data_IF_499311755020
#
_entry.id   IF_499311755020
#
_cell.length_a   1.000
_cell.length_b   1.000
_cell.length_c   1.000
_cell.angle_alpha   90.00
_cell.angle_beta   90.00
_cell.angle_gamma   90.00
#
_symmetry.space_group_name_H-M   'P 1'
#
loop_
_entity.id
_entity.type
_entity.pdbx_description
1 polymer ?
#
# COMPACT_ATOMS: atom_id res chain seq x y z
N UNK A 1 -8.22 -24.77 -11.24
CA UNK A 1 -7.47 -24.04 -10.10
C UNK A 1 -7.62 -22.81 -9.66
N UNK A 2 -8.39 -21.73 -10.49
CA UNK A 2 -8.60 -20.43 -9.93
C UNK A 2 -9.49 -20.15 -9.10
N UNK A 3 -10.64 -21.29 -9.02
CA UNK A 3 -11.60 -20.53 -7.86
C UNK A 3 -11.33 -20.99 -6.72
N UNK A 4 -10.01 -21.63 -6.12
CA UNK A 4 -9.76 -21.94 -5.04
C UNK A 4 -9.08 -20.42 -4.49
N UNK A 5 -8.52 -20.37 -5.16
CA UNK A 5 -7.27 -18.92 -5.06
C UNK A 5 -8.61 -17.70 -5.13
N UNK A 6 -9.66 -17.55 -6.08
CA UNK A 6 -10.49 -16.44 -5.45
C UNK A 6 -11.09 -16.62 -4.25
N UNK A 7 -11.40 -17.68 -3.85
CA UNK A 7 -11.99 -17.94 -2.69
C UNK A 7 -11.18 -17.55 -1.22
N UNK A 8 -9.98 -18.01 -1.64
CA UNK A 8 -8.93 -17.68 -0.43
C UNK A 8 -8.67 -16.04 0.13
N UNK A 9 -8.30 -15.36 -1.50
CA UNK A 9 -8.86 -13.96 -1.53
C UNK A 9 -9.80 -13.13 -0.83
N UNK A 10 -11.41 -13.31 -1.50
CA UNK A 10 -12.18 -12.76 -0.94
C UNK A 10 -12.58 -13.06 0.97
N UNK A 11 -11.84 -14.65 1.42
CA UNK A 11 -11.73 -14.57 2.71
C UNK A 11 -10.65 -13.72 3.54
N UNK A 12 -9.92 -13.70 2.54
CA UNK A 12 -8.80 -12.68 3.12
C UNK A 12 -9.24 -11.38 3.66
N UNK A 13 -9.72 -10.54 2.45
CA UNK A 13 -10.47 -8.78 2.21
C UNK A 13 -11.22 -9.18 3.37
N UNK A 14 -12.34 -10.14 3.46
CA UNK A 14 -13.34 -9.92 4.24
C UNK A 14 -12.40 -10.00 6.07
N UNK A 15 -11.87 -11.16 6.73
CA UNK A 15 -10.96 -10.98 7.53
C UNK A 15 -10.10 -9.33 7.37
N UNK A 16 -9.60 -9.20 6.89
CA UNK A 16 -9.21 -7.39 6.85
C UNK A 16 -9.80 -6.45 7.23
N UNK A 17 -10.81 -6.37 6.38
CA UNK A 17 -11.71 -5.24 6.53
C UNK A 17 -12.35 -5.67 7.95
N UNK A 18 -12.82 -6.82 8.44
CA UNK A 18 -13.21 -7.02 10.08
C UNK A 18 -12.09 -6.74 10.89
N UNK A 19 -10.77 -7.11 10.78
CA UNK A 19 -9.81 -6.45 11.68
C UNK A 19 -9.50 -4.77 11.66
N UNK A 20 -9.66 -4.27 10.56
CA UNK A 20 -9.76 -2.51 10.90
C UNK A 20 -10.82 -2.34 11.26
N UNK A 21 -11.79 -2.76 11.09
CA UNK A 21 -13.00 -2.03 11.74
C UNK A 21 -12.89 -2.60 12.99
N UNK A 22 -12.02 -3.70 13.57
CA UNK A 22 -12.61 -3.91 15.11
C UNK A 22 -10.95 -3.03 15.85
N UNK A 23 -10.03 -2.96 15.14
CA UNK A 23 -8.68 -2.61 15.76
C UNK A 23 -8.66 -1.22 15.65
N UNK A 24 -9.08 -0.63 14.92
CA UNK A 24 -8.85 0.74 14.23
C UNK A 24 -10.42 1.40 14.37
N UNK A 25 -10.03 2.49 14.98
CA UNK A 25 -11.60 3.83 15.37
C UNK A 25 -11.54 4.63 13.94
N UNK A 26 -12.67 4.41 13.02
CA UNK A 26 -12.24 5.30 11.72
C UNK A 26 -12.87 6.27 11.78
N UNK A 27 -13.38 7.05 12.72
CA UNK A 27 -13.39 8.43 12.99
C UNK A 27 -12.89 9.65 12.25
N UNK A 28 -11.41 9.17 12.67
CA UNK A 28 -10.67 10.24 12.21
C UNK A 28 -9.49 9.15 11.72
N UNK A 29 -8.49 10.26 10.58
CA UNK A 29 -7.51 9.53 10.22
C UNK A 29 -6.04 9.37 11.35
N UNK A 30 -5.85 10.00 12.21
CA UNK A 30 -4.86 9.56 13.49
C UNK A 30 -5.14 8.47 13.81
N UNK A 31 -6.84 8.71 14.03
CA UNK A 31 -7.22 7.32 15.07
C UNK A 31 -6.62 6.01 13.90
N UNK A 32 -7.00 5.88 12.74
CA UNK A 32 -6.66 4.83 11.94
C UNK A 32 -5.44 4.33 11.65
N UNK A 33 -4.38 5.85 11.46
CA UNK A 33 -2.75 5.73 11.34
C UNK A 33 -2.33 4.80 12.62
N UNK A 34 -2.49 5.53 14.03
CA UNK A 34 -2.30 4.96 15.56
C UNK A 34 -2.97 3.73 15.55
N UNK A 35 -3.98 3.09 14.89
CA UNK A 35 -4.69 1.76 14.51
C UNK A 35 -3.56 0.67 14.31
N UNK A 36 -2.79 1.22 12.75
CA UNK A 36 -1.87 0.45 11.78
C UNK A 36 -0.50 0.25 12.79
N UNK A 37 -0.02 1.80 13.91
CA UNK A 37 1.33 2.10 14.73
C UNK A 37 1.02 0.59 15.42
N UNK A 38 -0.27 0.78 16.16
CA UNK A 38 -0.44 -0.15 17.71
C UNK A 38 -0.42 -1.36 17.28
N UNK A 39 -0.99 -2.18 16.43
CA UNK A 39 -1.52 -3.28 15.78
C UNK A 39 -0.58 -3.51 14.48
N UNK A 40 0.44 -2.80 14.33
CA UNK A 40 1.22 -3.14 13.30
C UNK A 40 1.73 -4.91 12.98
N UNK A 41 1.81 -5.48 14.11
CA UNK A 41 2.25 -6.72 14.56
C UNK A 41 1.58 -7.62 13.71
N UNK A 42 -0.07 -7.33 13.99
CA UNK A 42 -1.37 -7.87 13.25
C UNK A 42 -1.28 -7.58 11.45
N UNK A 43 -1.20 -5.96 11.30
CA UNK A 43 -1.14 -6.11 9.73
C UNK A 43 -0.16 -6.79 8.90
N UNK A 44 1.16 -6.63 9.50
CA UNK A 44 2.37 -6.93 8.74
C UNK A 44 2.25 -8.58 8.62
N UNK A 45 1.09 -9.27 9.56
CA UNK A 45 0.40 -10.86 9.11
C UNK A 45 -0.11 -10.97 7.65
N UNK A 46 -0.95 -9.79 6.98
CA UNK A 46 -1.36 -9.72 5.88
C UNK A 46 -0.81 -8.64 4.93
N UNK A 47 0.76 -8.62 5.04
CA UNK A 47 1.37 -8.24 3.86
C UNK A 47 2.90 -9.50 3.31
N UNK A 48 2.40 -10.34 3.76
CA UNK A 48 3.52 -11.64 3.76
C UNK A 48 3.89 -11.72 2.37
N UNK A 49 3.20 -11.35 1.58
CA UNK A 49 3.45 -12.05 -0.32
C UNK A 49 2.73 -10.86 -1.01
N UNK A 50 2.53 -10.76 -2.31
CA UNK A 50 2.30 -9.75 -2.74
C UNK A 50 1.11 -10.03 -3.38
N UNK A 51 0.05 -10.99 -3.26
CA UNK A 51 -1.21 -10.57 -3.54
C UNK A 51 -2.00 -10.06 -1.88
N UNK A 52 -1.45 -10.81 -0.86
CA UNK A 52 -1.84 -10.06 0.44
C UNK A 52 -1.74 -8.65 0.31
N UNK A 53 -0.57 -7.99 0.00
CA UNK A 53 -0.20 -6.66 0.14
C UNK A 53 -0.90 -5.94 -1.19
N UNK A 54 -1.31 -6.58 -2.04
CA UNK A 54 -2.22 -5.98 -3.47
C UNK A 54 -4.23 -5.50 -2.73
N UNK A 55 -4.34 -6.80 -2.28
CA UNK A 55 -5.12 -6.79 -1.16
C UNK A 55 -5.40 -5.59 -0.15
N UNK A 56 -4.25 -6.04 1.03
CA UNK A 56 -4.40 -5.11 1.61
C UNK A 56 -4.87 -3.43 1.06
N UNK A 57 -3.70 -3.19 0.21
CA UNK A 57 -3.54 -1.63 -0.06
C UNK A 57 -5.20 -1.08 -0.70
N UNK A 58 -6.05 -2.33 -1.48
CA UNK A 58 -7.00 -2.32 -2.42
C UNK A 58 -8.47 -2.29 -0.98
N UNK A 59 -7.77 -3.02 0.44
CA UNK A 59 -9.10 -2.55 1.46
C UNK A 59 -8.88 -1.18 2.14
N UNK A 60 -7.12 -1.17 2.29
CA UNK A 60 -6.95 0.53 2.84
C UNK A 60 -7.62 1.38 1.64
N UNK A 61 -7.67 1.34 0.24
CA UNK A 61 -8.38 2.26 -0.87
C UNK A 61 -10.70 2.26 -0.41
N UNK A 62 -10.79 0.89 -0.37
CA UNK A 62 -12.19 1.06 0.04
C UNK A 62 -12.44 1.80 1.23
N UNK A 63 -11.52 1.91 2.40
CA UNK A 63 -11.53 2.32 3.75
C UNK A 63 -11.48 3.81 3.13
N UNK A 64 -10.68 4.34 2.58
CA UNK A 64 -10.32 5.64 2.35
C UNK A 64 -11.40 6.23 1.48
N UNK A 65 -12.06 5.54 0.44
CA UNK A 65 -13.05 6.37 -0.60
C UNK A 65 -14.22 6.37 0.37
N UNK A 66 -14.90 4.66 0.65
CA UNK A 66 -16.22 4.63 1.35
C UNK A 66 -16.90 4.74 2.51
N UNK A 67 -15.72 4.96 3.72
CA UNK A 67 -15.81 5.06 4.89
C UNK A 67 -16.08 6.72 5.36
N UNK A 68 -15.26 7.38 4.73
CA UNK A 68 -15.39 9.16 5.02
C UNK A 68 -14.08 9.94 3.92
N UNK A 69 -14.66 9.77 2.86
CA UNK A 69 -13.78 10.67 1.70
C UNK A 69 -13.71 11.62 1.87
N UNK A 70 -14.57 12.65 2.78
CA UNK A 70 -13.78 14.04 2.99
C UNK A 70 -12.93 14.34 4.25
N UNK A 71 -12.89 13.60 4.86
CA UNK A 71 -11.87 13.13 5.99
C UNK A 71 -10.47 12.30 5.69
N UNK A 72 -10.58 11.60 4.50
CA UNK A 72 -9.42 10.98 3.99
C UNK A 72 -8.29 10.71 2.75
N UNK A 73 -9.44 11.16 1.63
CA UNK A 73 -8.98 11.60 0.57
C UNK A 73 -7.94 12.39 0.40
N UNK A 74 -7.65 13.42 1.38
CA UNK A 74 -6.89 14.66 1.39
C UNK A 74 -5.56 14.09 2.30
N UNK A 75 -5.69 12.91 2.77
CA UNK A 75 -4.53 12.34 3.60
C UNK A 75 -4.15 11.18 3.16
N UNK A 76 -4.45 10.82 2.21
CA UNK A 76 -3.87 9.49 1.35
C UNK A 76 -2.44 9.37 1.56
N UNK A 77 -1.44 10.40 1.31
CA UNK A 77 -0.41 10.78 1.35
C UNK A 77 0.30 10.42 2.48
N UNK A 78 -0.46 10.56 3.66
CA UNK A 78 -0.07 10.14 5.36
C UNK A 78 -0.17 8.99 5.40
N UNK A 79 -1.13 8.21 5.36
CA UNK A 79 -1.95 6.82 5.54
C UNK A 79 -0.15 5.83 5.08
N UNK A 80 -0.48 6.37 3.53
CA UNK A 80 0.88 5.77 3.28
C UNK A 80 2.53 5.44 3.21
N UNK A 81 2.74 7.07 3.86
CA UNK A 81 4.08 6.92 4.45
C UNK A 81 3.48 6.21 5.77
N UNK A 82 2.88 6.02 7.01
CA UNK A 82 2.37 5.56 7.79
C UNK A 82 2.96 4.23 7.58
N UNK A 83 2.47 3.37 6.55
CA UNK A 83 2.23 1.89 6.13
C UNK A 83 3.83 1.67 5.93
N UNK A 84 4.52 3.00 5.32
CA UNK A 84 6.49 2.64 4.82
C UNK A 84 7.35 2.65 6.01
N UNK A 85 6.42 3.94 7.00
CA UNK A 85 7.83 4.07 8.24
C UNK A 85 7.36 3.32 9.26
N UNK A 86 6.15 2.18 9.29
CA UNK A 86 5.53 0.85 10.20
C UNK A 86 6.07 0.17 9.64
N UNK A 87 7.27 -0.38 8.88
CA UNK A 87 7.17 -1.81 7.96
C UNK A 87 6.12 -2.49 7.88
N UNK A 88 4.86 -1.76 7.38
CA UNK A 88 3.73 -3.28 7.12
C UNK A 88 3.58 -3.26 5.65
N UNK A 89 4.02 -2.44 5.25
CA UNK A 89 4.24 -2.84 3.48
C UNK A 89 5.40 -2.64 2.88
N UNK A 90 5.92 -3.69 1.97
CA UNK A 90 7.47 -3.38 1.46
C UNK A 90 7.27 -2.00 0.12
N UNK A 91 8.01 -1.16 -0.40
CA UNK A 91 8.49 -0.41 -1.19
C UNK A 91 8.12 -0.88 -2.43
N UNK A 92 8.42 -1.83 -2.84
CA UNK A 92 8.21 -3.06 -4.23
C UNK A 92 6.87 -2.89 -4.25
N UNK A 93 6.01 -3.67 -3.39
CA UNK A 93 4.75 -3.89 -3.25
C UNK A 93 3.78 -2.03 -3.45
N UNK A 94 4.76 -0.84 -2.45
CA UNK A 94 3.60 -0.22 -2.61
C UNK A 94 3.56 0.45 -4.85
N UNK A 95 4.91 0.49 -4.98
CA UNK A 95 5.45 0.91 -6.41
C UNK A 95 4.48 0.11 -7.18
N UNK A 96 4.65 -1.55 -6.68
CA UNK A 96 3.79 -2.55 -8.23
C UNK A 96 2.34 -2.00 -7.85
N UNK A 97 1.59 -1.84 -6.71
CA UNK A 97 0.21 -1.02 -6.66
C UNK A 97 0.08 0.35 -7.61
N UNK A 98 0.98 0.73 -7.43
CA UNK A 98 1.09 2.42 -7.89
C UNK A 98 1.33 2.22 -9.81
N UNK A 99 2.24 1.64 -10.22
CA UNK A 99 1.78 1.09 -11.28
C UNK A 99 0.58 0.51 -12.29
N UNK A 100 -0.13 -0.30 -11.24
CA UNK A 100 -1.70 -0.86 -12.12
C UNK A 100 -2.01 -0.13 -12.41
N UNK A 101 -2.79 -0.52 -13.66
CA UNK A 101 -3.56 0.40 -14.39
C UNK A 101 -5.09 0.53 -13.19
N UNK A 102 -5.87 1.69 -13.26
CA UNK A 102 -6.76 1.83 -11.98
C UNK A 102 -7.98 0.94 -13.00
N UNK A 103 -8.23 0.73 -14.26
CA UNK A 103 -9.30 -0.70 -14.46
C UNK A 103 -8.84 -2.03 -14.10
N UNK A 104 -7.94 -2.22 -13.27
CA UNK A 104 -7.35 -3.26 -12.83
C UNK A 104 -7.08 -3.32 -11.21
N UNK A 105 -7.73 -2.04 -10.89
CA UNK A 105 -8.04 -1.96 -9.16
C UNK A 105 -8.75 -3.08 -8.83
N UNK A 106 -8.13 -3.75 -7.30
CA UNK A 106 -9.07 -5.12 -7.18
C UNK A 106 -9.93 -5.32 -5.95
N UNK A 107 -10.27 -4.09 -5.70
CA UNK A 107 -11.24 -3.84 -4.81
C UNK A 107 -12.32 -2.60 -5.22
N UNK A 108 -11.70 -1.41 -5.05
CA UNK A 108 -12.00 -0.09 -5.44
C UNK A 108 -12.50 -0.01 -7.03
N UNK A 109 -13.53 0.84 -7.51
CA UNK A 109 -13.73 1.04 -9.02
C UNK A 109 -13.00 1.90 -9.55
N UNK A 110 -12.58 2.42 -10.99
CA UNK A 110 -11.98 2.70 -11.40
C UNK A 110 -11.52 4.09 -11.34
N UNK A 111 -13.40 5.09 -11.13
CA UNK A 111 -12.72 6.62 -10.46
C UNK A 111 -12.70 6.64 -9.26
N UNK A 112 -13.06 5.84 -8.65
CA UNK A 112 -12.12 5.69 -7.10
C UNK A 112 -10.82 5.83 -6.75
N UNK A 113 -10.10 4.57 -7.66
CA UNK A 113 -8.97 3.88 -7.79
C UNK A 113 -7.78 5.47 -8.39
N UNK A 114 -8.57 5.94 -9.33
CA UNK A 114 -7.90 7.12 -10.32
C UNK A 114 -7.72 8.18 -9.08
N UNK A 115 -8.91 8.40 -8.37
CA UNK A 115 -9.05 9.79 -7.32
C UNK A 115 -8.12 9.53 -6.14
N UNK A 116 -7.92 8.35 -5.88
CA UNK A 116 -6.62 7.72 -4.72
C UNK A 116 -5.23 8.05 -5.30
N UNK A 117 -5.29 7.54 -6.41
CA UNK A 117 -3.61 7.77 -7.08
C UNK A 117 -3.13 8.85 -7.61
N UNK A 118 -4.03 10.20 -8.19
CA UNK A 118 -3.73 11.15 -8.01
C UNK A 118 -3.32 12.04 -6.40
N UNK A 119 -3.81 11.07 -5.75
CA UNK A 119 -3.60 11.54 -4.01
C UNK A 119 -2.27 11.38 -3.82
N UNK A 120 -2.12 9.72 -4.32
CA UNK A 120 -0.50 8.99 -3.84
C UNK A 120 0.40 9.32 -4.51
N UNK A 121 0.31 10.13 -5.39
CA UNK A 121 1.38 10.24 -6.92
C UNK A 121 2.46 11.05 -5.91
N UNK A 122 2.36 12.34 -5.22
CA UNK A 122 3.45 12.93 -4.40
C UNK A 122 4.30 11.74 -3.48
N UNK A 123 3.46 10.84 -2.96
CA UNK A 123 4.52 9.55 -1.39
C UNK A 123 4.73 9.16 -3.10
N UNK A 124 4.45 8.49 -4.17
CA UNK A 124 4.88 7.36 -4.80
C UNK A 124 6.25 7.99 -5.84
N UNK A 125 5.86 9.53 -6.14
CA UNK A 125 7.12 10.11 -6.70
C UNK A 125 8.99 10.18 -5.19
N UNK A 126 8.23 10.62 -4.35
CA UNK A 126 9.34 10.61 -3.12
C UNK A 126 9.83 9.37 -3.01
N UNK A 127 8.73 8.18 -2.88
CA UNK A 127 9.20 6.80 -2.61
C UNK A 127 10.46 6.46 -3.43
N UNK A 128 10.21 6.33 -4.78
CA UNK A 128 10.64 5.85 -6.00
C UNK A 128 12.22 6.73 -5.51
N UNK A 129 12.05 8.23 -5.29
CA UNK A 129 13.68 9.34 -4.91
C UNK A 129 14.48 8.77 -4.35
N UNK A 130 13.69 8.03 -3.63
CA UNK A 130 14.71 7.19 -2.00
C UNK A 130 15.04 6.00 -2.62
N UNK A 131 14.47 5.05 -3.21
CA UNK A 131 15.01 3.82 -3.27
C UNK A 131 15.83 3.51 -4.18
N UNK A 132 16.08 4.73 -4.88
CA UNK A 132 17.55 4.56 -5.94
C UNK A 132 18.41 5.35 -5.13
N UNK A 133 18.52 6.15 -4.21
CA UNK A 133 19.66 6.92 -3.33
C UNK A 133 20.32 5.42 -2.42
N UNK A 134 19.48 4.80 -1.92
CA UNK A 134 20.14 3.49 -1.82
C UNK A 134 21.27 2.26 -2.42
N UNK A 135 21.02 2.23 -3.69
CA UNK A 135 21.81 1.46 -4.30
C UNK A 135 22.84 1.78 -5.20
N UNK A 136 23.53 2.95 -4.69
CA UNK A 136 24.45 3.81 -5.27
C UNK A 136 25.98 3.36 -4.24
N UNK A 137 26.25 1.91 -4.06
CA UNK A 137 27.42 1.77 -3.41
C UNK A 137 28.64 0.83 -4.52
N UNK A 138 29.22 1.16 -5.01
CA UNK A 138 30.56 0.03 -5.35
C UNK A 138 30.11 -0.16 -6.95
N UNK A 139 30.74 0.03 -8.35
CA UNK A 139 32.12 0.08 -8.55
C UNK A 139 32.51 0.94 -9.43
N UNK A 140 33.19 1.37 -9.13
CA UNK A 140 34.23 2.12 -10.16
C UNK A 140 35.27 2.43 -10.02
N UNK A 141 36.21 1.31 -10.92
CA UNK A 141 37.41 0.82 -11.71
C UNK A 141 37.70 -0.34 -11.59
N UNK A 142 37.75 -0.55 -13.11
CA UNK A 142 39.25 -1.45 -13.91
C UNK A 142 39.42 -0.82 -15.19
N UNK A 143 40.23 0.43 -15.25
CA UNK A 143 41.19 0.51 -16.12
C UNK A 143 41.12 -0.10 -17.93
N UNK A 144 41.18 0.48 -18.45
CA UNK A 144 41.84 0.68 -20.06
C UNK A 144 43.18 -0.95 -20.15
N UNK A 145 43.05 -1.73 -20.87
CA UNK A 145 44.40 -1.83 -22.03
C UNK A 145 44.04 -2.51 -23.60
N UNK A 146 43.74 -1.90 -24.30
CA UNK A 146 43.98 -1.80 -25.83
C UNK A 146 45.75 -2.62 -26.20
N UNK A 147 45.36 -4.01 -25.81
CA UNK A 147 46.98 -4.24 -27.13
C UNK A 147 47.01 -6.05 -27.17
#
# INVERSE_FOLDING_TARGET
>A
IRRISMARNFDQKKKLQLTIDALCKLDTMENLVDGFIKYKAIFSTFTQNKNDCHIFLGVVEEFVCRRNPDAFLGKVYKILECLYDSDIVEDEYMLEWAALETDKALIVDQEEAVNIREKAAPFIKWLKENQDDDDDTDDDDEEEEES
#
